data_IF_005451139991
#
_entry.id   IF_005451139991
#
_cell.length_a   1.000
_cell.length_b   1.000
_cell.length_c   1.000
_cell.angle_alpha   90.00
_cell.angle_beta   90.00
_cell.angle_gamma   90.00
#
_symmetry.space_group_name_H-M   'P 1'
#
loop_
_entity.id
_entity.type
_entity.pdbx_description
1 polymer ?
#
# COMPACT_ATOMS: atom_id res chain seq x y z
N UNK A 1 10.85 -44.44 -3.61
CA UNK A 1 10.30 -44.23 -4.84
C UNK A 1 10.50 -42.74 -5.60
N UNK A 2 11.22 -42.27 -5.50
CA UNK A 2 11.06 -40.66 -6.04
C UNK A 2 11.15 -40.35 -7.88
N UNK A 3 10.50 -41.35 -8.84
CA UNK A 3 10.11 -41.39 -10.07
C UNK A 3 9.51 -40.61 -10.94
N UNK A 4 7.90 -39.68 -9.99
CA UNK A 4 7.17 -38.76 -10.72
C UNK A 4 7.64 -37.63 -10.62
N UNK A 5 8.00 -36.69 -9.56
CA UNK A 5 8.46 -35.73 -9.96
C UNK A 5 9.77 -35.36 -10.70
N UNK A 6 10.37 -35.73 -11.23
CA UNK A 6 11.48 -35.73 -12.40
C UNK A 6 10.20 -35.42 -13.87
N UNK A 7 9.80 -36.84 -13.37
CA UNK A 7 9.12 -36.71 -14.85
C UNK A 7 8.06 -35.42 -15.62
N UNK A 8 7.80 -34.55 -13.96
CA UNK A 8 6.99 -33.47 -14.11
C UNK A 8 7.80 -32.03 -14.69
N UNK A 9 8.99 -32.41 -14.02
CA UNK A 9 10.23 -31.26 -14.48
C UNK A 9 10.85 -31.35 -15.68
N UNK A 10 10.98 -32.17 -16.22
CA UNK A 10 11.30 -32.79 -17.23
C UNK A 10 10.53 -32.27 -18.00
N UNK A 11 8.56 -32.58 -18.28
CA UNK A 11 7.40 -32.36 -19.39
C UNK A 11 7.93 -30.29 -18.74
N UNK A 12 7.86 -30.00 -17.77
CA UNK A 12 7.75 -28.36 -17.62
C UNK A 12 9.05 -28.03 -18.31
N UNK A 13 9.81 -28.31 -18.74
CA UNK A 13 11.33 -27.59 -19.09
C UNK A 13 11.18 -28.03 -20.41
N UNK A 14 10.64 -29.36 -21.36
CA UNK A 14 10.00 -29.45 -22.22
C UNK A 14 9.42 -28.40 -22.94
N UNK A 15 8.02 -27.89 -21.89
CA UNK A 15 7.19 -27.44 -22.23
C UNK A 15 7.58 -25.74 -22.30
N UNK A 16 8.88 -25.02 -21.50
CA UNK A 16 8.83 -24.02 -21.66
C UNK A 16 10.46 -23.76 -22.93
N UNK A 17 10.91 -24.65 -22.84
CA UNK A 17 11.82 -24.30 -24.22
C UNK A 17 10.58 -24.25 -25.49
N UNK A 18 10.21 -25.32 -25.51
CA UNK A 18 8.62 -25.09 -27.12
C UNK A 18 8.58 -23.62 -26.89
N UNK A 19 7.98 -23.16 -25.70
CA UNK A 19 7.14 -21.59 -25.77
C UNK A 19 8.45 -20.69 -26.09
N UNK A 20 9.44 -21.04 -25.59
CA UNK A 20 10.77 -19.55 -25.76
C UNK A 20 11.33 -20.34 -26.96
N UNK A 21 11.37 -21.33 -27.66
CA UNK A 21 11.49 -21.73 -29.29
C UNK A 21 10.21 -20.99 -30.21
N UNK A 22 9.28 -20.79 -29.69
CA UNK A 22 8.04 -19.69 -30.35
C UNK A 22 8.77 -18.61 -30.51
N UNK A 23 9.23 -18.28 -31.33
CA UNK A 23 10.07 -16.63 -31.88
C UNK A 23 8.82 -15.55 -31.17
N UNK A 24 9.49 -14.52 -30.12
CA UNK A 24 8.46 -13.52 -29.52
C UNK A 24 8.23 -12.90 -30.73
N UNK A 25 6.64 -13.22 -30.86
CA UNK A 25 6.04 -12.31 -31.88
C UNK A 25 6.37 -10.51 -32.12
N UNK A 26 6.65 -10.42 -32.96
CA UNK A 26 7.46 -9.13 -33.90
C UNK A 26 6.29 -7.99 -33.51
N UNK A 27 6.19 -7.90 -31.98
CA UNK A 27 5.41 -6.47 -31.68
C UNK A 27 5.83 -5.21 -32.91
N UNK A 28 4.71 -4.51 -33.07
CA UNK A 28 4.71 -3.53 -33.74
C UNK A 28 5.53 -2.21 -32.98
N UNK A 29 6.71 -1.37 -33.19
CA UNK A 29 7.03 -0.15 -32.35
C UNK A 29 6.67 0.80 -31.43
N UNK A 30 4.92 0.62 -31.87
CA UNK A 30 4.06 1.27 -30.94
C UNK A 30 3.33 1.22 -30.10
N UNK A 31 3.34 -0.10 -29.76
CA UNK A 31 2.54 -0.73 -28.80
C UNK A 31 2.77 -0.97 -27.38
N UNK A 32 4.16 -0.28 -27.01
CA UNK A 32 4.78 0.01 -25.87
C UNK A 32 4.30 1.36 -25.49
N UNK A 33 4.49 2.47 -26.45
CA UNK A 33 4.14 3.90 -26.09
C UNK A 33 2.71 3.93 -26.06
N UNK A 34 1.49 3.08 -27.10
CA UNK A 34 0.39 3.90 -27.03
C UNK A 34 -0.15 2.46 -25.59
N UNK A 35 0.37 1.57 -25.08
CA UNK A 35 0.32 0.88 -23.97
C UNK A 35 0.48 1.88 -22.49
N UNK A 36 1.39 2.83 -22.73
CA UNK A 36 1.65 3.88 -21.49
C UNK A 36 0.77 4.57 -21.93
N UNK A 37 0.21 5.30 -23.11
CA UNK A 37 -0.31 6.12 -23.09
C UNK A 37 -1.67 5.73 -22.68
N UNK A 38 -2.63 4.63 -23.12
CA UNK A 38 -3.92 4.30 -22.17
C UNK A 38 -3.49 3.77 -20.74
N UNK A 39 -2.76 3.39 -20.20
CA UNK A 39 -2.33 2.44 -19.10
C UNK A 39 -2.00 3.08 -17.91
N UNK A 40 -1.25 4.20 -18.47
CA UNK A 40 -1.03 5.74 -17.54
C UNK A 40 -2.18 6.07 -16.50
N UNK A 41 -3.59 5.73 -16.85
CA UNK A 41 -4.88 6.08 -16.82
C UNK A 41 -4.75 5.14 -15.53
N UNK A 42 -5.10 4.20 -15.63
CA UNK A 42 -4.97 3.09 -14.22
C UNK A 42 -3.90 2.84 -13.64
N UNK A 43 -3.13 2.84 -13.87
CA UNK A 43 -1.99 2.93 -12.76
C UNK A 43 -2.11 4.47 -11.99
N UNK A 44 -2.02 5.56 -12.73
CA UNK A 44 -2.19 6.90 -11.93
C UNK A 44 -3.55 7.06 -11.30
N UNK A 45 -4.58 5.90 -11.30
CA UNK A 45 -5.81 5.74 -10.54
C UNK A 45 -5.29 5.00 -9.53
N UNK A 46 -4.32 4.50 -9.19
CA UNK A 46 -3.84 3.24 -7.98
C UNK A 46 -2.59 4.10 -7.28
N UNK A 47 -1.76 4.89 -7.78
CA UNK A 47 -1.18 5.79 -7.11
C UNK A 47 -1.65 7.04 -6.63
N UNK A 48 -3.00 7.62 -7.21
CA UNK A 48 -3.61 8.59 -6.59
C UNK A 48 -4.70 7.88 -5.64
N UNK A 49 -5.01 6.79 -5.99
CA UNK A 49 -6.11 6.17 -4.81
C UNK A 49 -4.96 6.61 -3.66
N UNK A 50 -3.66 5.70 -3.88
CA UNK A 50 -2.94 5.42 -2.74
C UNK A 50 -2.17 6.61 -1.99
N UNK A 51 -2.23 7.67 -2.94
CA UNK A 51 -1.89 9.01 -2.44
C UNK A 51 -3.02 9.81 -1.71
N UNK A 52 -4.14 9.54 -1.71
CA UNK A 52 -5.34 9.84 -1.37
C UNK A 52 -5.24 8.99 0.20
N UNK A 53 -5.51 7.73 0.22
CA UNK A 53 -5.63 6.89 1.01
C UNK A 53 -4.39 8.01 2.47
N UNK A 54 -3.14 8.08 1.72
CA UNK A 54 -2.42 8.78 2.68
C UNK A 54 -2.85 10.19 3.11
N UNK A 55 -3.02 10.64 1.94
CA UNK A 55 -3.64 11.97 2.36
C UNK A 55 -4.28 12.13 3.63
N UNK A 56 -5.54 11.27 3.58
CA UNK A 56 -6.54 11.08 4.50
C UNK A 56 -6.50 10.65 5.37
N UNK A 57 -5.33 9.62 6.28
CA UNK A 57 -4.73 9.22 6.82
C UNK A 57 -4.37 9.83 7.68
N UNK A 58 -2.71 10.78 6.81
CA UNK A 58 -2.37 11.82 7.47
C UNK A 58 -3.09 12.97 8.03
N UNK A 59 -4.25 13.32 7.36
CA UNK A 59 -5.33 14.29 8.24
C UNK A 59 -6.39 14.11 9.09
N UNK A 60 -6.44 12.92 9.00
CA UNK A 60 -7.00 11.79 10.32
C UNK A 60 -6.42 12.06 11.40
N UNK A 61 -5.01 11.76 11.37
CA UNK A 61 -4.07 11.65 12.42
C UNK A 61 -4.06 13.25 12.69
N UNK A 62 -3.53 14.26 11.75
CA UNK A 62 -3.60 15.64 12.06
C UNK A 62 -5.06 15.90 13.24
N UNK A 63 -5.65 15.45 12.77
CA UNK A 63 -7.19 15.97 13.64
C UNK A 63 -7.37 15.36 14.60
N UNK A 64 -6.84 13.80 14.91
CA UNK A 64 -6.93 13.08 15.90
C UNK A 64 -5.77 14.39 17.12
N UNK A 65 -4.81 14.49 16.50
CA UNK A 65 -3.25 15.13 17.54
C UNK A 65 -4.11 16.42 17.90
N UNK A 66 -4.49 17.24 16.89
CA UNK A 66 -5.14 18.69 17.07
C UNK A 66 -6.01 18.03 18.44
N UNK A 67 -7.23 17.56 18.19
CA UNK A 67 -8.08 16.86 18.92
C UNK A 67 -7.52 16.53 20.48
N UNK A 68 -6.61 15.69 20.67
CA UNK A 68 -5.69 15.28 21.26
C UNK A 68 -5.08 16.11 22.32
N UNK A 69 -4.34 17.33 21.52
CA UNK A 69 -4.09 18.75 22.32
C UNK A 69 -4.75 19.48 23.08
N UNK A 70 -6.07 19.96 22.75
CA UNK A 70 -7.00 20.45 22.78
C UNK A 70 -8.35 20.14 23.89
N UNK A 71 -8.35 18.95 24.07
CA UNK A 71 -8.85 18.47 24.81
C UNK A 71 -7.72 17.61 26.01
N UNK A 72 -6.64 17.77 26.10
CA UNK A 72 -5.59 17.09 26.91
C UNK A 72 -6.47 16.15 28.21
N UNK A 73 -7.03 15.21 27.14
CA UNK A 73 -7.83 14.74 28.61
C UNK A 73 -6.87 13.59 29.67
N UNK A 74 -5.55 13.90 29.65
CA UNK A 74 -4.80 13.33 30.30
C UNK A 74 -4.60 14.29 31.51
N UNK A 75 -5.27 15.42 31.24
CA UNK A 75 -4.87 16.74 32.22
C UNK A 75 -5.54 15.81 32.97
N UNK A 76 -5.21 15.54 34.45
CA UNK A 76 -5.81 15.12 35.92
C UNK A 76 -6.12 16.82 36.06
N UNK A 77 -7.82 16.72 36.80
CA UNK A 77 -8.60 18.06 36.81
C UNK A 77 -7.66 18.40 38.10
N UNK A 78 -7.21 19.81 37.93
CA UNK A 78 -6.44 20.14 38.90
C UNK A 78 -7.15 20.06 40.55
N UNK A 79 -6.71 19.01 41.46
CA UNK A 79 -7.25 18.29 42.33
C UNK A 79 -7.99 19.68 42.87
N UNK A 80 -8.91 20.47 43.08
CA UNK A 80 -9.57 21.67 43.56
C UNK A 80 -9.64 21.34 45.17
N UNK A 81 -8.75 20.28 46.03
CA UNK A 81 -8.86 19.35 47.04
C UNK A 81 -7.66 19.73 48.07
N UNK A 82 -6.91 20.79 48.03
CA UNK A 82 -6.34 21.48 49.18
C UNK A 82 -7.30 22.22 49.54
N UNK A 83 -8.24 21.84 50.93
CA UNK A 83 -8.84 22.69 51.55
C UNK A 83 -8.71 23.86 52.04
N UNK A 84 -9.28 24.98 51.69
CA UNK A 84 -8.67 26.52 52.47
C UNK A 84 -8.20 25.73 53.68
N UNK A 85 -6.72 26.48 53.94
CA UNK A 85 -6.04 26.67 55.16
C UNK A 85 -7.07 28.02 55.22
N UNK A 86 -7.97 27.84 56.25
CA UNK A 86 -8.61 28.96 56.73
C UNK A 86 -7.52 29.78 57.89
N UNK A 87 -6.94 30.68 57.28
CA UNK A 87 -6.15 31.03 58.43
C UNK A 87 -6.77 32.03 59.02
N UNK A 88 -7.40 31.96 59.78
CA UNK A 88 -8.26 32.18 61.19
C UNK A 88 -8.05 31.92 62.08
#
# INVERSE_FOLDING_TARGET
MPAGAVVNRREREAAVRRSMDRSPPRVPPGLYADAVRRGGRLLRRRTAARRLLWLLLLAAAVAFAVWALAVQPWVAPPSETTPPLTDW
#
